data_IF_847237152955
#
_entry.id   IF_847237152955
#
_cell.length_a   1.000
_cell.length_b   1.000
_cell.length_c   1.000
_cell.angle_alpha   90.00
_cell.angle_beta   90.00
_cell.angle_gamma   90.00
#
_symmetry.space_group_name_H-M   'P 1'
#
loop_
_entity.id
_entity.type
_entity.pdbx_description
1 polymer ?
#
# COMPACT_ATOMS: atom_id res chain seq x y z
N UNK A 1 71.14 12.14 41.27
CA UNK A 1 70.09 12.77 41.36
C UNK A 1 68.95 12.67 40.40
N UNK A 2 68.23 12.12 40.95
CA UNK A 2 67.04 11.44 39.83
C UNK A 2 66.28 12.45 39.31
N UNK A 3 65.68 13.01 38.39
CA UNK A 3 64.80 13.91 37.95
C UNK A 3 63.52 12.87 37.50
N UNK A 4 62.83 13.42 37.80
CA UNK A 4 61.06 12.92 37.29
C UNK A 4 60.85 13.00 36.01
N UNK A 5 60.34 11.70 35.56
CA UNK A 5 59.40 11.74 34.11
C UNK A 5 58.36 12.23 34.67
N UNK A 6 57.51 13.90 33.40
CA UNK A 6 56.41 14.02 33.46
C UNK A 6 55.81 13.79 32.46
N UNK A 7 55.03 12.55 31.95
CA UNK A 7 54.07 12.04 30.90
C UNK A 7 53.04 13.32 29.87
N UNK A 8 53.81 13.58 29.18
CA UNK A 8 52.84 14.44 28.25
C UNK A 8 51.27 13.23 27.37
N UNK A 9 49.77 13.53 27.95
CA UNK A 9 48.35 13.26 27.90
C UNK A 9 48.78 13.94 25.99
N UNK A 10 48.83 12.83 24.86
CA UNK A 10 48.22 13.84 23.72
C UNK A 10 46.68 13.33 23.64
N UNK A 11 46.43 14.13 24.07
CA UNK A 11 44.49 14.47 23.58
C UNK A 11 44.41 14.56 21.83
N UNK A 12 43.53 13.26 21.58
CA UNK A 12 43.89 13.40 20.08
C UNK A 12 42.36 13.69 19.47
N UNK A 13 42.00 15.21 19.33
CA UNK A 13 40.90 15.38 19.07
C UNK A 13 40.43 14.83 17.71
N UNK A 14 39.64 14.06 17.66
CA UNK A 14 38.72 12.84 16.67
C UNK A 14 37.78 14.05 15.79
N UNK A 15 38.41 14.77 15.30
CA UNK A 15 37.32 15.68 13.88
C UNK A 15 36.35 14.52 13.59
N UNK A 16 34.83 14.36 13.99
CA UNK A 16 34.07 13.68 13.22
C UNK A 16 33.72 14.62 11.96
N UNK A 17 34.17 13.95 10.93
CA UNK A 17 33.98 14.51 9.47
C UNK A 17 31.95 14.04 9.53
N UNK A 18 31.39 15.15 9.65
CA UNK A 18 29.90 15.22 8.81
C UNK A 18 30.20 15.15 7.61
N UNK A 19 30.03 14.09 7.10
CA UNK A 19 29.79 13.89 5.73
C UNK A 19 27.98 13.73 5.44
N UNK A 20 27.92 15.00 4.74
CA UNK A 20 26.57 14.94 4.30
C UNK A 20 26.37 14.12 3.51
N UNK A 21 25.48 13.40 3.48
CA UNK A 21 25.10 12.51 2.20
C UNK A 21 23.98 13.52 1.41
N UNK A 22 24.54 13.78 0.13
CA UNK A 22 23.93 14.83 -0.46
C UNK A 22 23.48 13.94 -1.64
N UNK A 23 21.98 13.94 -1.70
CA UNK A 23 21.47 13.05 -3.00
C UNK A 23 21.21 14.79 -3.86
N UNK A 24 21.63 13.81 -5.23
CA UNK A 24 21.17 15.30 -6.22
C UNK A 24 20.89 14.49 -7.28
N UNK A 25 19.21 14.50 -7.13
CA UNK A 25 18.49 14.17 -8.09
C UNK A 25 18.33 15.23 -9.16
N UNK A 26 19.52 14.70 -10.39
CA UNK A 26 18.85 15.57 -11.55
C UNK A 26 17.75 15.65 -12.45
N UNK A 27 16.83 16.73 -12.40
CA UNK A 27 15.68 16.90 -13.07
C UNK A 27 15.88 17.49 -14.12
N UNK A 28 15.60 16.60 -15.02
CA UNK A 28 15.84 16.73 -16.36
C UNK A 28 14.47 16.87 -17.32
N UNK A 29 13.93 17.54 -17.94
CA UNK A 29 12.81 17.56 -18.61
C UNK A 29 13.18 16.51 -19.83
N UNK A 30 12.48 15.38 -20.07
CA UNK A 30 12.12 14.32 -21.28
C UNK A 30 11.85 15.30 -22.02
N UNK A 31 11.82 15.30 -23.48
CA UNK A 31 11.46 15.67 -24.37
C UNK A 31 9.97 14.96 -24.37
N UNK A 32 8.57 15.75 -24.02
CA UNK A 32 7.39 14.71 -24.17
C UNK A 32 7.16 14.84 -25.84
N UNK A 33 7.21 13.44 -25.88
CA UNK A 33 6.35 12.56 -27.29
C UNK A 33 5.06 13.37 -26.38
N UNK A 34 4.31 14.33 -26.86
CA UNK A 34 3.18 14.90 -26.37
C UNK A 34 1.92 13.78 -26.71
N UNK A 35 1.96 12.87 -26.37
CA UNK A 35 0.70 12.14 -25.54
C UNK A 35 0.47 13.61 -24.51
N UNK A 36 -0.94 14.43 -25.17
CA UNK A 36 -1.36 15.31 -24.35
C UNK A 36 -1.71 15.06 -23.13
N UNK A 37 -1.53 15.61 -22.11
CA UNK A 37 -2.48 14.85 -20.86
C UNK A 37 -3.61 15.34 -21.02
N UNK A 38 -4.12 14.11 -21.02
CA UNK A 38 -5.84 13.93 -21.36
C UNK A 38 -6.80 14.92 -20.12
N UNK A 39 -7.55 15.79 -20.56
CA UNK A 39 -7.96 16.18 -19.59
C UNK A 39 -9.42 14.91 -19.06
N UNK A 40 -8.55 15.34 -17.35
CA UNK A 40 -9.10 13.87 -16.84
C UNK A 40 -10.80 14.57 -16.01
N UNK A 41 -11.89 13.93 -16.06
CA UNK A 41 -13.40 14.21 -15.63
C UNK A 41 -12.90 13.74 -14.50
N UNK A 42 -13.69 14.54 -12.85
CA UNK A 42 -13.85 14.86 -12.20
C UNK A 42 -15.13 13.40 -11.89
N UNK A 43 -14.48 12.83 -10.55
CA UNK A 43 -15.84 11.89 -9.89
C UNK A 43 -15.77 12.58 -8.69
N UNK A 44 -17.12 12.25 -8.35
CA UNK A 44 -17.55 12.68 -6.95
C UNK A 44 -18.12 11.38 -6.33
N UNK A 45 -17.27 11.05 -5.05
CA UNK A 45 -17.75 9.89 -3.98
C UNK A 45 -17.87 10.58 -2.34
N UNK A 46 -18.79 10.06 -1.87
CA UNK A 46 -19.10 9.95 -0.29
C UNK A 46 -18.30 9.24 -0.06
N UNK A 47 -17.17 9.73 1.26
CA UNK A 47 -16.54 9.34 2.26
C UNK A 47 -17.23 8.73 3.54
N UNK A 48 -16.95 7.59 3.67
CA UNK A 48 -17.01 7.22 5.34
C UNK A 48 -15.81 7.97 5.97
N UNK A 49 -16.44 8.29 7.54
CA UNK A 49 -15.21 8.86 8.09
C UNK A 49 -15.37 7.83 9.79
N UNK A 50 -14.49 6.61 9.41
CA UNK A 50 -14.50 6.15 10.64
C UNK A 50 -13.91 6.39 11.60
N UNK A 51 -13.67 7.36 12.49
CA UNK A 51 -13.65 8.29 13.40
C UNK A 51 -12.84 7.03 14.53
N UNK A 52 -13.26 6.42 14.62
CA UNK A 52 -12.51 5.32 15.79
C UNK A 52 -11.40 4.80 15.21
N UNK A 53 -11.34 3.84 13.83
CA UNK A 53 -9.87 4.09 12.66
C UNK A 53 -8.90 4.83 12.71
N UNK A 54 -9.41 6.43 12.41
CA UNK A 54 -8.85 7.41 11.94
C UNK A 54 -8.64 7.56 10.69
N UNK A 55 -9.43 6.61 9.98
CA UNK A 55 -9.38 7.07 8.18
C UNK A 55 -10.79 7.60 7.74
N UNK A 56 -10.90 7.44 6.33
CA UNK A 56 -11.87 7.78 5.35
C UNK A 56 -12.15 6.59 4.80
N UNK A 57 -13.23 5.97 4.35
CA UNK A 57 -13.19 5.13 3.62
C UNK A 57 -14.20 5.79 2.34
N UNK A 58 -14.47 4.47 0.94
CA UNK A 58 -14.94 4.94 -0.04
C UNK A 58 -15.59 3.17 -0.51
N UNK A 59 -16.79 3.40 -0.96
CA UNK A 59 -17.39 2.29 -1.83
C UNK A 59 -16.99 2.15 -3.18
N UNK A 60 -16.32 0.99 -3.38
CA UNK A 60 -16.73 0.46 -4.79
C UNK A 60 -16.84 -0.75 -5.10
N UNK A 61 -18.11 -0.46 -6.71
CA UNK A 61 -18.62 -2.33 -6.89
C UNK A 61 -17.31 -2.66 -8.09
N UNK A 62 -16.90 -4.05 -7.69
CA UNK A 62 -15.75 -4.55 -8.15
C UNK A 62 -16.49 -5.97 -8.76
N UNK A 63 -15.99 -6.57 -9.88
CA UNK A 63 -16.61 -7.62 -10.30
C UNK A 63 -18.17 -7.56 -11.54
N UNK A 64 -18.07 -8.70 -11.83
CA UNK A 64 -19.38 -9.01 -12.93
C UNK A 64 -20.30 -10.61 -12.39
N UNK A 65 -21.52 -10.44 -11.34
CA UNK A 65 -21.68 -8.97 -11.15
C UNK A 65 -21.37 -8.01 -10.23
N UNK A 66 -21.09 -7.46 -9.94
CA UNK A 66 -20.83 -6.30 -9.08
C UNK A 66 -21.38 -6.50 -7.57
N UNK A 67 -19.79 -6.54 -7.13
CA UNK A 67 -19.71 -7.20 -5.00
C UNK A 67 -19.30 -5.67 -5.12
N UNK A 68 -19.92 -5.18 -3.62
CA UNK A 68 -19.63 -3.61 -2.97
C UNK A 68 -18.47 -4.12 -2.15
N UNK A 69 -17.23 -3.50 -2.28
CA UNK A 69 -16.17 -3.59 -1.96
C UNK A 69 -15.67 -1.48 -0.91
N UNK A 70 -15.69 -1.82 0.40
CA UNK A 70 -15.17 -0.92 1.04
C UNK A 70 -13.35 -0.68 1.28
N UNK A 71 -13.08 0.12 0.54
CA UNK A 71 -11.64 0.79 0.50
C UNK A 71 -10.91 1.77 1.18
N UNK A 72 -9.88 1.42 1.93
CA UNK A 72 -9.34 2.70 2.96
C UNK A 72 -8.92 3.97 1.97
N UNK A 73 -9.25 5.29 1.61
CA UNK A 73 -8.45 6.40 0.73
C UNK A 73 -7.02 6.51 1.58
N UNK A 74 -5.22 6.08 1.04
CA UNK A 74 -4.61 5.82 1.28
C UNK A 74 -3.54 6.50 0.00
N UNK A 75 -3.39 7.80 0.37
CA UNK A 75 -2.81 8.37 -0.57
C UNK A 75 -0.60 8.19 -0.38
N UNK A 76 -1.08 7.92 0.44
CA UNK A 76 0.72 7.61 1.24
C UNK A 76 1.45 5.94 0.37
N UNK A 77 0.04 5.09 0.07
CA UNK A 77 0.64 4.15 -1.14
C UNK A 77 -0.45 3.85 -2.58
N UNK A 78 0.25 2.86 -3.37
CA UNK A 78 0.02 2.76 -5.11
C UNK A 78 -0.82 1.66 -5.42
N UNK A 79 -1.01 0.78 -4.04
CA UNK A 79 -1.95 -0.47 -4.59
C UNK A 79 -3.00 -0.48 -4.20
N UNK A 80 -3.65 -0.72 -5.47
CA UNK A 80 -5.56 -0.86 -4.76
C UNK A 80 -5.46 -2.03 -4.06
N UNK A 81 -5.58 -2.56 -3.01
CA UNK A 81 -5.83 -4.16 -2.59
C UNK A 81 -7.26 -4.12 -1.74
N UNK A 82 -7.72 -5.23 -2.24
CA UNK A 82 -8.91 -6.32 -1.29
C UNK A 82 -8.63 -7.55 -0.37
N UNK A 83 -9.57 -7.73 0.54
CA UNK A 83 -9.64 -8.61 1.31
C UNK A 83 -9.86 -9.96 0.07
N UNK A 84 -9.52 -11.18 -0.09
CA UNK A 84 -9.49 -12.17 -0.63
C UNK A 84 -11.07 -13.17 0.62
N UNK A 85 -12.13 -13.53 0.08
CA UNK A 85 -13.34 -13.92 1.01
C UNK A 85 -12.41 -15.33 1.30
N UNK A 86 -11.22 -16.04 0.99
CA UNK A 86 -10.68 -16.67 1.30
C UNK A 86 -9.36 -16.39 1.79
N UNK A 87 -8.85 -15.08 2.49
CA UNK A 87 -8.18 -14.54 3.11
C UNK A 87 -7.52 -15.19 4.86
N UNK A 88 -7.09 -15.76 5.20
CA UNK A 88 -6.35 -16.00 6.30
C UNK A 88 -7.61 -15.33 7.18
N UNK A 89 -7.35 -14.16 7.30
CA UNK A 89 -8.27 -13.02 8.11
C UNK A 89 -9.43 -13.54 8.09
N UNK A 90 -9.90 -14.06 6.95
CA UNK A 90 -11.19 -14.81 6.58
C UNK A 90 -11.86 -15.71 7.04
N UNK A 91 -10.79 -16.86 6.89
CA UNK A 91 -10.78 -18.63 7.24
C UNK A 91 -10.48 -18.66 8.81
N UNK A 92 -9.84 -18.03 9.50
CA UNK A 92 -9.12 -17.90 11.25
C UNK A 92 -9.87 -17.08 11.93
N UNK A 93 -10.72 -18.14 12.47
CA UNK A 93 -11.23 -17.20 13.75
C UNK A 93 -10.14 -17.03 14.88
N UNK A 94 -9.26 -17.75 14.89
CA UNK A 94 -8.23 -17.35 16.10
C UNK A 94 -7.16 -16.33 15.89
N UNK A 95 -6.71 -16.13 14.59
CA UNK A 95 -6.06 -15.15 14.11
C UNK A 95 -6.95 -13.90 13.96
N UNK A 96 -8.13 -13.85 13.66
CA UNK A 96 -9.29 -12.63 14.30
C UNK A 96 -9.08 -12.00 15.73
N UNK A 97 -9.50 -13.57 16.40
CA UNK A 97 -9.37 -12.54 17.75
C UNK A 97 -8.13 -11.99 18.07
N UNK A 98 -6.79 -13.05 17.82
CA UNK A 98 -5.67 -12.31 18.34
C UNK A 98 -5.24 -10.75 17.53
N UNK A 99 -5.63 -10.40 16.38
CA UNK A 99 -5.43 -9.17 15.97
C UNK A 99 -6.73 -7.73 15.89
N UNK A 100 -8.03 -8.88 16.63
CA UNK A 100 -9.42 -8.25 16.88
C UNK A 100 -9.62 -7.33 15.72
N UNK A 101 -8.95 -8.28 14.09
CA UNK A 101 -9.77 -8.12 12.97
C UNK A 101 -10.45 -8.69 12.97
N UNK A 102 -11.13 -8.42 11.89
CA UNK A 102 -13.03 -8.77 11.38
C UNK A 102 -12.42 -9.07 9.43
N UNK A 103 -13.05 -9.96 9.16
CA UNK A 103 -12.78 -9.80 7.81
C UNK A 103 -14.26 -9.03 7.16
N UNK A 104 -13.77 -7.68 6.76
CA UNK A 104 -15.11 -6.85 6.31
C UNK A 104 -14.68 -6.43 5.13
N UNK A 105 -16.06 -6.68 4.44
CA UNK A 105 -15.78 -6.57 2.89
C UNK A 105 -15.49 -7.51 1.81
N UNK A 106 -15.06 -8.81 2.38
CA UNK A 106 -14.36 -9.39 1.56
C UNK A 106 -14.75 -9.66 -0.02
N UNK A 107 -13.87 -9.80 -0.73
CA UNK A 107 -13.92 -9.60 -2.43
C UNK A 107 -14.21 -11.55 -2.86
N UNK A 108 -14.82 -12.02 -3.45
CA UNK A 108 -15.35 -13.33 -3.68
C UNK A 108 -15.20 -13.58 -5.12
N UNK A 109 -14.43 -14.02 -5.10
CA UNK A 109 -13.18 -14.39 -6.85
C UNK A 109 -14.16 -14.96 -7.66
N UNK A 110 -14.96 -16.13 -7.33
CA UNK A 110 -15.35 -17.26 -7.73
C UNK A 110 -17.38 -16.30 -8.12
N UNK A 111 -17.22 -15.41 -7.65
CA UNK A 111 -19.13 -14.91 -8.07
C UNK A 111 -18.95 -13.87 -9.04
N UNK A 112 -17.38 -13.31 -9.70
CA UNK A 112 -17.16 -13.03 -10.65
C UNK A 112 -17.04 -13.53 -11.91
N UNK A 113 -17.05 -13.16 -13.06
CA UNK A 113 -17.51 -14.06 -14.21
C UNK A 113 -16.41 -13.08 -15.43
N UNK A 114 -16.00 -12.09 -14.55
CA UNK A 114 -15.03 -11.12 -15.32
C UNK A 114 -13.29 -11.20 -14.91
N UNK A 115 -13.68 -11.94 -13.44
CA UNK A 115 -12.20 -12.09 -12.67
C UNK A 115 -10.91 -13.16 -12.92
N UNK A 116 -10.03 -12.37 -13.51
CA UNK A 116 -8.92 -12.93 -13.73
C UNK A 116 -7.76 -12.79 -12.92
N UNK A 117 -7.01 -13.86 -12.57
CA UNK A 117 -5.45 -13.57 -12.18
C UNK A 117 -4.34 -13.46 -12.85
N UNK A 118 -3.65 -12.00 -12.71
CA UNK A 118 -2.83 -11.83 -13.60
C UNK A 118 -1.02 -12.55 -13.14
N UNK A 119 -1.13 -12.58 -11.82
CA UNK A 119 0.29 -12.66 -11.69
C UNK A 119 0.25 -13.01 -9.92
N UNK A 120 0.08 -15.16 -9.96
CA UNK A 120 -0.17 -15.31 -8.60
C UNK A 120 1.38 -15.00 -7.83
N UNK A 121 0.61 -14.91 -6.11
CA UNK A 121 1.42 -14.50 -5.32
C UNK A 121 2.90 -13.64 -5.71
N UNK A 122 2.83 -12.64 -6.10
CA UNK A 122 3.38 -11.55 -6.53
C UNK A 122 3.23 -9.82 -5.66
N UNK A 123 2.39 -9.77 -5.18
CA UNK A 123 1.85 -9.01 -3.84
C UNK A 123 2.33 -8.93 -3.17
N UNK A 124 2.99 -8.25 -2.80
CA UNK A 124 3.11 -7.84 -1.22
C UNK A 124 3.75 -6.37 -0.74
N UNK A 125 3.01 -6.59 0.47
CA UNK A 125 3.31 -4.57 0.67
C UNK A 125 3.59 -4.95 2.35
N UNK A 126 4.03 -3.59 2.43
CA UNK A 126 4.58 -3.52 4.18
C UNK A 126 4.26 -2.00 4.08
N UNK A 127 3.59 -1.73 5.24
CA UNK A 127 3.34 -0.27 5.56
C UNK A 127 4.48 0.34 6.89
N UNK A 128 4.91 1.61 6.82
CA UNK A 128 5.38 2.13 8.03
C UNK A 128 5.27 1.08 9.16
N UNK A 129 4.11 1.04 9.62
CA UNK A 129 3.74 0.61 11.19
C UNK A 129 4.24 -0.79 10.87
N UNK A 130 4.70 -1.42 9.96
CA UNK A 130 5.45 -2.97 10.09
C UNK A 130 4.33 -3.85 9.55
N UNK A 131 3.04 -3.13 9.53
CA UNK A 131 1.93 -4.28 8.81
C UNK A 131 1.66 -4.57 7.41
N UNK A 132 1.78 -5.76 6.96
CA UNK A 132 1.75 -6.11 5.82
C UNK A 132 0.95 -7.60 5.51
N UNK A 133 0.74 -7.71 4.04
CA UNK A 133 -0.16 -8.37 3.40
C UNK A 133 1.01 -8.95 2.15
N UNK A 134 0.18 -10.42 1.81
CA UNK A 134 0.15 -10.94 0.38
C UNK A 134 -0.68 -11.52 -0.51
N UNK A 135 -0.36 -11.76 -1.55
CA UNK A 135 -1.43 -12.14 -2.70
C UNK A 135 -1.04 -12.01 -3.62
N UNK A 136 -2.36 -12.24 -4.76
CA UNK A 136 -2.17 -12.09 -5.81
C UNK A 136 -2.42 -10.71 -7.18
N UNK A 137 -1.95 -10.51 -8.00
CA UNK A 137 -2.25 -9.87 -8.60
C UNK A 137 -3.11 -9.98 -9.38
N UNK A 138 -4.30 -9.64 -10.22
CA UNK A 138 -5.84 -9.60 -10.65
C UNK A 138 -6.20 -8.48 -11.65
N UNK A 139 -7.11 -8.74 -12.19
CA UNK A 139 -7.73 -8.25 -12.94
C UNK A 139 -9.51 -8.17 -12.51
N UNK A 140 -9.92 -7.37 -12.82
CA UNK A 140 -11.43 -7.29 -12.76
C UNK A 140 -12.01 -5.88 -13.49
N UNK A 141 -13.30 -5.44 -13.38
CA UNK A 141 -14.17 -4.52 -13.60
C UNK A 141 -14.39 -3.77 -12.34
N UNK A 142 -14.12 -2.38 -12.57
CA UNK A 142 -13.21 -1.42 -10.99
C UNK A 142 -14.73 -0.57 -11.03
N UNK A 143 -15.43 0.08 -10.43
CA UNK A 143 -16.52 1.04 -10.47
C UNK A 143 -16.50 2.20 -9.23
N UNK A 144 -16.27 3.71 -9.02
CA UNK A 144 -16.85 4.61 -8.16
C UNK A 144 -16.68 5.27 -8.77
N UNK A 145 -17.72 6.55 -7.82
CA UNK A 145 -18.28 7.99 -8.05
C UNK A 145 -18.81 7.85 -9.63
N UNK A 146 -19.72 6.81 -10.00
CA UNK A 146 -20.21 6.48 -11.06
C UNK A 146 -19.55 6.32 -12.48
N UNK A 147 -18.09 6.58 -12.09
CA UNK A 147 -16.96 5.72 -13.59
C UNK A 147 -16.82 4.69 -13.00
N UNK A 148 -16.58 3.61 -14.50
CA UNK A 148 -16.48 2.35 -14.74
C UNK A 148 -14.94 1.96 -15.38
N UNK A 149 -14.18 1.72 -14.72
CA UNK A 149 -12.43 0.32 -15.65
C UNK A 149 -12.59 -0.66 -15.45
N UNK A 150 -13.17 -0.89 -16.82
CA UNK A 150 -13.07 -2.39 -17.32
C UNK A 150 -11.58 -2.97 -16.93
N UNK A 151 -11.97 -4.06 -16.26
CA UNK A 151 -10.53 -4.85 -16.32
C UNK A 151 -9.32 -4.29 -15.70
N UNK A 152 -9.52 -3.45 -14.49
CA UNK A 152 -8.55 -2.96 -13.67
C UNK A 152 -7.28 -3.96 -13.17
N UNK A 153 -6.62 -3.31 -13.55
CA UNK A 153 -4.91 -4.68 -12.06
C UNK A 153 -5.43 -3.81 -11.08
N UNK A 154 -5.57 -4.97 -9.92
CA UNK A 154 -5.52 -4.24 -8.53
C UNK A 154 -4.81 -5.71 -7.68
N UNK A 155 -5.08 -5.44 -6.23
CA UNK A 155 -4.60 -6.72 -5.88
C UNK A 155 -5.66 -7.06 -4.67
N UNK A 156 -5.70 -8.79 -4.66
CA UNK A 156 -6.08 -9.15 -3.95
C UNK A 156 -5.15 -10.09 -2.76
N UNK A 157 -5.38 -9.73 -1.50
CA UNK A 157 -4.84 -10.13 -0.50
C UNK A 157 -5.46 -11.60 -0.10
N UNK A 158 -4.33 -12.37 0.50
CA UNK A 158 -4.56 -13.79 0.83
C UNK A 158 -4.28 -13.85 1.80
N UNK A 159 -3.33 -13.50 2.87
CA UNK A 159 -2.34 -13.62 4.06
C UNK A 159 -1.70 -12.03 4.41
N UNK A 160 -2.16 -11.73 5.96
CA UNK A 160 -1.53 -10.84 6.50
C UNK A 160 -0.05 -11.35 6.72
N UNK A 161 0.65 -10.02 6.78
CA UNK A 161 1.85 -10.79 7.37
C UNK A 161 2.66 -9.37 8.41
#
# INVERSE_FOLDING_TARGET
MKAPTVSAILAVATLRSCALAIITLPMARIPQDSSQLRRRDSITEILGNNETGGWYTAEASVGTPAQKITFQIDTGSSDDWALSSTADLCTDAALQRQLRGRCVSPFEAKKSSTFKVSHKNGFSIQYVDKEGSSGDYIQDNFAMGGATIKGSKWELLTTLL
#
